data_IF_002415326110
#
_entry.id   IF_002415326110
#
_cell.length_a   1.000
_cell.length_b   1.000
_cell.length_c   1.000
_cell.angle_alpha   90.00
_cell.angle_beta   90.00
_cell.angle_gamma   90.00
#
_symmetry.space_group_name_H-M   'P 1'
#
loop_
_entity.id
_entity.type
_entity.pdbx_description
1 polymer ?
#
# COMPACT_ATOMS: atom_id res chain seq x y z
N UNK A 1 0.74 -1.67 7.73
CA UNK A 1 0.83 -1.27 6.52
C UNK A 1 2.79 -1.35 6.41
N UNK A 2 3.81 -1.72 5.56
CA UNK A 2 4.96 -1.62 4.87
C UNK A 2 4.93 -0.15 5.30
N UNK A 3 6.01 0.63 5.99
CA UNK A 3 6.64 1.52 6.64
C UNK A 3 5.80 2.30 8.25
N UNK A 4 4.79 1.33 8.67
CA UNK A 4 3.82 1.34 9.68
C UNK A 4 5.14 0.98 10.60
N UNK A 5 4.72 1.39 12.26
CA UNK A 5 5.55 0.66 13.01
C UNK A 5 4.04 -0.75 13.61
N UNK A 6 4.59 -1.35 14.51
CA UNK A 6 3.71 -2.61 14.65
C UNK A 6 4.09 -2.71 16.19
N UNK A 7 3.12 -3.08 17.14
CA UNK A 7 3.90 -3.87 18.37
C UNK A 7 2.84 -4.85 18.81
N UNK A 8 3.92 -6.18 19.28
CA UNK A 8 3.42 -7.32 19.64
C UNK A 8 3.74 -7.38 21.22
N UNK A 9 2.36 -7.12 22.12
CA UNK A 9 1.81 -7.00 22.94
C UNK A 9 1.81 -8.40 23.63
N UNK A 10 2.86 -8.27 24.93
CA UNK A 10 2.66 -9.62 25.75
C UNK A 10 2.12 -9.31 27.19
N UNK A 11 0.80 -8.88 26.79
CA UNK A 11 -0.42 -8.76 28.20
C UNK A 11 -0.58 -10.07 29.15
N UNK A 12 -0.44 -10.99 28.76
CA UNK A 12 -0.42 -12.69 29.34
C UNK A 12 0.22 -12.23 30.81
N UNK A 13 -0.62 -13.04 31.81
CA UNK A 13 -0.33 -12.33 33.53
C UNK A 13 1.37 -13.31 33.53
N UNK A 14 1.12 -14.45 33.01
CA UNK A 14 2.16 -15.27 33.18
C UNK A 14 3.74 -15.03 32.33
N UNK A 15 3.35 -13.96 31.31
CA UNK A 15 4.96 -13.26 30.56
C UNK A 15 4.88 -12.27 31.43
N UNK A 16 4.37 -11.59 31.81
CA UNK A 16 4.54 -10.90 33.08
C UNK A 16 5.30 -10.83 34.33
N UNK A 17 5.53 -12.38 34.67
CA UNK A 17 5.67 -13.08 36.13
C UNK A 17 6.79 -13.52 35.53
N UNK A 18 7.45 -13.74 34.23
CA UNK A 18 8.90 -14.06 34.04
C UNK A 18 10.08 -13.14 34.47
N UNK A 19 10.91 -14.11 34.44
CA UNK A 19 12.20 -13.24 35.11
C UNK A 19 12.63 -12.77 33.56
N UNK A 20 13.10 -13.87 32.38
CA UNK A 20 13.68 -13.45 31.24
C UNK A 20 12.53 -14.04 30.39
N UNK A 21 12.47 -12.95 29.23
CA UNK A 21 11.99 -13.26 28.38
C UNK A 21 13.05 -12.80 26.93
N UNK A 22 12.53 -13.85 26.22
CA UNK A 22 13.38 -13.89 24.80
C UNK A 22 12.12 -14.03 23.53
N UNK A 23 12.49 -12.80 22.55
CA UNK A 23 11.66 -12.90 21.31
C UNK A 23 13.01 -13.57 19.98
N UNK A 24 12.08 -14.45 19.39
CA UNK A 24 12.94 -15.32 18.68
C UNK A 24 11.70 -15.21 17.41
N UNK A 25 12.73 -15.02 16.26
CA UNK A 25 12.15 -14.93 15.03
C UNK A 25 12.08 -16.22 14.07
N UNK A 26 11.52 -16.78 13.54
CA UNK A 26 11.26 -17.09 12.04
C UNK A 26 10.96 -18.80 12.57
N UNK A 27 11.52 -19.79 11.56
CA UNK A 27 11.55 -21.29 12.05
C UNK A 27 13.21 -21.59 12.58
N UNK A 28 13.79 -20.99 12.56
CA UNK A 28 14.96 -20.90 13.03
C UNK A 28 15.40 -20.86 14.52
N UNK A 29 14.18 -19.95 14.96
CA UNK A 29 14.21 -19.66 16.62
C UNK A 29 15.13 -18.38 16.83
N UNK A 30 15.90 -17.46 15.72
CA UNK A 30 16.63 -16.88 15.57
C UNK A 30 16.36 -16.02 17.18
N UNK A 31 17.14 -15.45 18.09
CA UNK A 31 16.79 -14.14 19.55
C UNK A 31 17.17 -13.02 18.73
N UNK A 32 16.05 -12.24 18.64
CA UNK A 32 16.15 -10.39 17.84
C UNK A 32 16.16 -10.01 19.07
N UNK A 33 15.55 -10.07 20.32
CA UNK A 33 15.52 -9.49 21.87
C UNK A 33 15.24 -10.28 22.77
N UNK A 34 15.78 -9.46 24.21
CA UNK A 34 15.88 -9.93 25.28
C UNK A 34 15.46 -9.16 26.19
N UNK A 35 14.58 -9.08 27.32
CA UNK A 35 14.29 -8.73 28.56
C UNK A 35 14.74 -9.42 29.90
N UNK A 36 15.45 -8.95 30.41
CA UNK A 36 15.91 -9.85 31.91
C UNK A 36 15.45 -8.55 33.07
N UNK A 37 14.46 -9.33 33.27
CA UNK A 37 13.65 -8.25 35.00
C UNK A 37 14.56 -8.34 36.09
N UNK A 38 15.23 -9.36 36.15
CA UNK A 38 16.22 -9.73 37.22
C UNK A 38 17.17 -8.87 37.60
N UNK A 39 17.69 -8.46 36.11
CA UNK A 39 18.84 -7.95 36.66
C UNK A 39 18.85 -6.26 35.65
N UNK A 40 17.10 -5.96 35.39
CA UNK A 40 16.76 -4.50 34.99
C UNK A 40 17.39 -4.68 33.54
N UNK A 41 17.80 -5.49 32.66
CA UNK A 41 18.55 -5.54 31.45
C UNK A 41 17.56 -5.47 30.07
N UNK A 42 17.53 -4.73 29.45
CA UNK A 42 17.05 -4.58 27.91
C UNK A 42 18.03 -5.04 26.77
N UNK A 43 18.61 -6.15 25.92
CA UNK A 43 19.42 -6.09 24.70
C UNK A 43 18.38 -6.50 23.55
N UNK A 44 18.85 -5.67 22.56
CA UNK A 44 17.93 -5.97 20.99
C UNK A 44 19.37 -6.43 19.93
N UNK A 45 19.01 -7.43 19.88
CA UNK A 45 20.27 -8.26 19.08
C UNK A 45 20.66 -7.67 17.59
N UNK A 46 20.79 -6.42 17.01
CA UNK A 46 21.19 -5.67 15.71
C UNK A 46 21.43 -6.65 14.86
N UNK A 47 22.52 -7.52 14.92
CA UNK A 47 23.26 -8.23 14.20
C UNK A 47 22.99 -9.74 13.82
N UNK A 48 21.47 -10.01 14.40
CA UNK A 48 20.58 -11.35 14.25
C UNK A 48 20.09 -11.17 13.41
N UNK A 49 19.60 -12.52 12.72
CA UNK A 49 18.80 -12.67 11.39
C UNK A 49 19.09 -11.64 10.40
N UNK A 50 20.27 -12.07 10.26
CA UNK A 50 20.77 -11.42 8.90
C UNK A 50 20.71 -9.61 9.08
N UNK A 51 20.99 -9.23 10.07
CA UNK A 51 20.73 -7.89 10.16
C UNK A 51 19.29 -6.94 9.48
N UNK A 52 18.12 -7.59 9.45
CA UNK A 52 17.27 -7.26 8.85
C UNK A 52 16.54 -6.43 9.68
N UNK A 53 16.70 -6.48 11.46
CA UNK A 53 15.75 -5.65 12.04
C UNK A 53 16.81 -4.14 12.81
N UNK A 54 18.01 -4.09 12.05
CA UNK A 54 18.71 -2.86 12.63
C UNK A 54 18.13 -1.98 12.84
N UNK A 55 18.30 -1.52 14.07
CA UNK A 55 17.93 -0.62 14.23
C UNK A 55 16.45 0.55 14.09
N UNK A 56 15.91 -0.74 14.13
CA UNK A 56 13.99 -1.04 14.29
C UNK A 56 13.23 -1.56 15.17
N UNK A 57 14.31 -2.38 15.94
CA UNK A 57 13.70 -3.01 17.15
C UNK A 57 13.64 -2.32 18.28
N UNK A 58 12.76 -1.84 19.41
CA UNK A 58 12.73 -1.70 20.57
C UNK A 58 11.56 -3.04 21.20
N UNK A 59 11.77 -2.38 22.67
CA UNK A 59 11.32 -3.11 24.07
C UNK A 59 10.92 -2.28 24.83
N UNK A 60 9.29 -2.85 25.04
CA UNK A 60 8.50 -1.75 26.36
C UNK A 60 9.26 -2.62 27.64
N UNK A 61 8.99 -1.91 28.79
CA UNK A 61 8.89 -2.29 30.08
C UNK A 61 8.36 -3.67 30.43
N UNK A 62 7.26 -3.47 29.87
CA UNK A 62 6.08 -4.58 29.55
C UNK A 62 6.53 -6.29 28.88
N UNK A 63 7.70 -5.79 28.37
CA UNK A 63 8.38 -7.28 27.69
C UNK A 63 7.58 -7.02 26.03
N UNK A 64 7.06 -6.20 25.71
CA UNK A 64 6.30 -6.01 24.31
C UNK A 64 7.51 -5.39 23.47
N UNK A 65 7.34 -6.31 22.15
CA UNK A 65 8.43 -5.72 20.99
C UNK A 65 7.76 -4.63 20.13
N UNK A 66 8.38 -4.06 19.88
CA UNK A 66 7.87 -2.51 19.02
C UNK A 66 8.42 -2.96 17.58
N UNK A 67 8.66 -3.08 16.21
CA UNK A 67 8.94 -3.51 15.42
C UNK A 67 8.73 -1.30 14.34
N UNK A 68 9.70 -0.81 14.40
CA UNK A 68 9.48 0.28 13.49
C UNK A 68 9.91 0.29 12.39
N UNK A 69 9.45 1.10 11.38
CA UNK A 69 9.57 1.04 9.54
C UNK A 69 9.43 -0.09 9.10
N UNK A 70 8.30 -0.99 9.35
CA UNK A 70 8.11 -2.37 8.95
C UNK A 70 8.31 -2.52 7.70
N UNK A 71 8.57 -4.31 7.07
CA UNK A 71 8.96 -4.21 5.69
C UNK A 71 8.02 -5.63 5.81
N UNK A 72 7.86 -5.60 4.17
CA UNK A 72 7.16 -6.58 3.95
C UNK A 72 8.12 -8.39 4.84
N UNK A 73 9.05 -8.00 4.03
CA UNK A 73 10.05 -8.93 4.60
C UNK A 73 10.22 -9.12 6.40
N UNK A 74 9.82 -8.63 6.90
CA UNK A 74 9.54 -8.47 8.75
C UNK A 74 7.79 -9.06 8.67
N UNK A 75 7.60 -9.99 7.78
CA UNK A 75 6.41 -10.43 8.41
C UNK A 75 6.97 -12.38 8.78
N UNK A 76 6.23 -12.87 9.17
CA UNK A 76 6.95 -14.28 10.10
C UNK A 76 6.15 -14.67 11.43
N UNK A 77 7.25 -15.32 11.57
CA UNK A 77 6.79 -16.14 13.10
C UNK A 77 7.39 -15.29 14.05
N UNK A 78 6.53 -15.10 15.11
CA UNK A 78 7.28 -14.30 16.29
C UNK A 78 7.01 -15.22 17.33
N UNK A 79 7.75 -15.90 18.27
CA UNK A 79 7.92 -16.12 19.16
C UNK A 79 8.76 -15.78 20.61
N UNK A 80 7.48 -16.08 21.35
CA UNK A 80 7.70 -15.64 23.15
C UNK A 80 8.21 -16.91 23.72
N UNK A 81 9.92 -16.85 24.59
CA UNK A 81 10.70 -17.97 25.04
C UNK A 81 10.53 -17.49 26.80
N UNK A 82 10.71 -18.33 27.49
CA UNK A 82 10.88 -17.70 29.17
C UNK A 82 12.66 -18.75 28.95
N UNK A 83 13.10 -18.27 29.91
CA UNK A 83 14.24 -19.26 30.32
C UNK A 83 13.88 -20.70 30.43
N UNK A 84 13.09 -21.08 31.40
CA UNK A 84 12.88 -21.90 32.22
C UNK A 84 11.63 -23.11 30.78
N UNK A 85 11.42 -23.06 30.20
CA UNK A 85 10.27 -23.45 28.96
C UNK A 85 10.99 -23.59 27.71
N UNK A 86 10.91 -24.45 26.89
CA UNK A 86 11.15 -25.18 25.68
C UNK A 86 9.78 -24.56 24.53
N UNK A 87 8.66 -24.42 24.96
CA UNK A 87 7.64 -24.40 24.89
C UNK A 87 7.88 -22.51 24.66
N UNK A 88 6.95 -22.58 24.18
CA UNK A 88 6.40 -20.82 23.53
C UNK A 88 5.37 -20.75 24.49
N UNK A 89 5.98 -19.41 25.21
CA UNK A 89 4.84 -18.55 26.20
C UNK A 89 3.50 -18.09 25.00
N UNK A 90 4.18 -17.35 23.86
CA UNK A 90 2.97 -16.97 22.93
C UNK A 90 3.57 -17.25 21.42
N UNK A 91 2.54 -16.85 20.88
CA UNK A 91 3.27 -16.80 19.19
C UNK A 91 2.41 -15.85 18.24
N UNK A 92 3.30 -14.73 17.70
CA UNK A 92 2.80 -14.04 16.66
C UNK A 92 3.07 -14.68 15.55
N UNK A 93 1.64 -14.32 14.27
CA UNK A 93 2.10 -14.54 12.97
C UNK A 93 2.03 -12.92 12.54
N UNK A 94 2.94 -12.29 12.14
CA UNK A 94 2.75 -11.03 11.37
C UNK A 94 2.80 -11.03 10.02
N UNK A 95 1.98 -10.08 9.46
CA UNK A 95 1.73 -10.29 8.09
C UNK A 95 1.62 -8.69 7.52
N UNK A 96 2.45 -8.40 6.92
CA UNK A 96 3.11 -6.81 6.52
C UNK A 96 2.97 -7.45 5.13
N UNK A 97 1.54 -5.87 4.40
CA UNK A 97 1.53 -5.68 3.27
C UNK A 97 2.12 -3.89 2.51
N UNK A 98 2.32 -3.99 1.35
CA UNK A 98 3.02 -2.82 0.74
C UNK A 98 1.50 -2.13 0.71
N UNK A 99 1.77 -0.58 1.37
CA UNK A 99 0.36 0.20 0.95
C UNK A 99 0.54 1.09 -0.37
N UNK A 100 -0.21 0.12 -1.07
CA UNK A 100 -0.11 0.89 -2.91
C UNK A 100 -0.82 2.24 -2.52
N UNK A 101 -0.63 3.10 -2.29
CA UNK A 101 -1.07 4.16 -2.78
C UNK A 101 -1.29 4.51 -4.01
N UNK A 102 -2.90 4.23 -4.50
CA UNK A 102 -3.25 4.75 -5.40
C UNK A 102 -3.05 6.26 -5.40
N UNK A 103 -1.97 6.98 -6.08
CA UNK A 103 -1.98 8.05 -6.60
C UNK A 103 -2.76 8.72 -7.70
N UNK A 104 -4.30 8.45 -7.06
CA UNK A 104 -5.05 9.90 -8.02
C UNK A 104 -3.97 11.27 -8.22
N UNK A 105 -3.31 11.34 -9.11
CA UNK A 105 -2.95 13.05 -9.35
C UNK A 105 -3.91 13.44 -9.14
N UNK A 106 -4.58 14.43 -8.28
CA UNK A 106 -5.15 15.49 -8.73
C UNK A 106 -5.28 16.35 -10.08
N UNK A 107 -3.98 16.23 -10.20
CA UNK A 107 -3.71 17.37 -11.32
C UNK A 107 -4.14 16.88 -12.78
N UNK A 108 -4.41 15.58 -13.17
CA UNK A 108 -4.95 15.03 -14.15
C UNK A 108 -6.56 15.27 -14.44
N UNK A 109 -6.90 15.52 -13.10
CA UNK A 109 -8.82 15.61 -13.77
C UNK A 109 -8.99 17.10 -13.98
N UNK A 110 -8.05 17.88 -13.68
CA UNK A 110 -8.11 19.26 -14.23
C UNK A 110 -8.08 19.10 -15.57
N UNK A 111 -6.98 19.07 -15.80
CA UNK A 111 -6.68 18.89 -17.50
C UNK A 111 -7.27 17.92 -18.27
N UNK A 112 -7.97 17.16 -17.67
CA UNK A 112 -9.10 15.69 -18.60
C UNK A 112 -10.54 16.87 -18.47
N UNK A 113 -11.20 17.76 -17.59
CA UNK A 113 -12.15 18.37 -17.18
C UNK A 113 -12.02 19.62 -18.75
N UNK A 114 -10.64 20.37 -18.82
CA UNK A 114 -10.52 21.17 -19.57
C UNK A 114 -11.13 20.53 -21.09
N UNK A 115 -10.12 19.60 -21.03
CA UNK A 115 -10.16 19.01 -22.74
C UNK A 115 -11.79 18.67 -22.76
N UNK A 116 -12.02 17.96 -22.18
CA UNK A 116 -13.77 18.17 -22.40
C UNK A 116 -14.62 18.73 -22.23
N UNK A 117 -14.40 20.07 -21.96
CA UNK A 117 -15.26 21.10 -21.69
C UNK A 117 -14.85 21.73 -22.99
N UNK A 118 -13.94 21.43 -23.84
CA UNK A 118 -13.22 22.09 -25.17
C UNK A 118 -13.70 21.49 -26.06
N UNK A 119 -13.93 19.92 -25.90
CA UNK A 119 -14.29 19.06 -26.95
C UNK A 119 -15.76 19.14 -26.98
N UNK A 120 -16.82 19.35 -25.93
CA UNK A 120 -18.14 19.79 -25.99
C UNK A 120 -18.18 21.12 -26.65
N UNK A 121 -17.40 22.44 -26.48
CA UNK A 121 -17.43 23.64 -27.04
C UNK A 121 -17.71 23.59 -28.20
N UNK A 122 -16.32 22.84 -29.41
CA UNK A 122 -16.39 22.02 -30.40
C UNK A 122 -17.55 21.88 -31.15
N UNK A 123 -18.12 20.59 -30.26
CA UNK A 123 -19.60 20.07 -30.66
C UNK A 123 -20.20 20.83 -30.69
N UNK A 124 -20.58 21.61 -29.92
CA UNK A 124 -21.60 22.58 -30.20
C UNK A 124 -21.53 23.79 -31.06
N UNK A 125 -20.47 24.33 -31.15
CA UNK A 125 -20.19 25.12 -32.64
C UNK A 125 -20.66 23.98 -33.76
N UNK A 126 -19.88 23.11 -33.94
CA UNK A 126 -20.14 22.43 -34.74
C UNK A 126 -21.99 21.94 -35.36
N UNK A 127 -22.46 21.80 -34.39
CA UNK A 127 -24.26 21.59 -34.18
C UNK A 127 -25.16 22.49 -34.53
N UNK A 128 -24.09 23.82 -34.53
CA UNK A 128 -25.14 25.11 -35.02
C UNK A 128 -24.90 25.49 -36.14
N UNK A 129 -24.01 25.39 -36.57
CA UNK A 129 -23.43 25.36 -38.49
C UNK A 129 -23.57 24.63 -39.06
N UNK A 130 -25.00 23.98 -38.65
CA UNK A 130 -25.74 22.65 -39.45
C UNK A 130 -26.91 23.51 -40.05
N UNK A 131 -27.27 24.91 -39.87
CA UNK A 131 -28.01 26.18 -40.47
C UNK A 131 -27.47 27.09 -41.14
N UNK A 132 -28.00 26.49 -42.89
CA UNK A 132 -26.96 27.60 -43.46
C UNK A 132 -26.02 27.67 -44.10
N UNK A 133 -26.00 27.53 -45.98
CA UNK A 133 -24.45 27.83 -46.18
C UNK A 133 -24.66 26.99 -47.28
N UNK A 134 -24.79 27.21 -48.69
CA UNK A 134 -24.49 26.36 -50.00
C UNK A 134 -23.31 26.86 -50.31
N UNK A 135 -22.29 25.66 -50.78
CA UNK A 135 -21.10 25.77 -50.39
C UNK A 135 -20.74 25.84 -52.01
N UNK A 136 -19.87 26.67 -52.90
CA UNK A 136 -19.44 26.79 -54.19
C UNK A 136 -18.04 25.93 -54.79
N UNK A 137 -18.59 25.29 -56.09
CA UNK A 137 -16.92 24.50 -56.26
C UNK A 137 -15.67 24.47 -55.98
N UNK A 138 -15.49 22.86 -55.21
CA UNK A 138 -14.05 22.55 -55.37
C UNK A 138 -13.90 21.77 -54.22
N UNK A 139 -13.74 20.65 -54.33
CA UNK A 139 -13.18 19.11 -53.28
C UNK A 139 -13.84 19.12 -52.17
N UNK A 140 -15.35 18.27 -52.15
CA UNK A 140 -15.91 17.36 -50.90
C UNK A 140 -14.43 16.40 -51.07
N UNK A 141 -14.42 16.72 -49.38
CA UNK A 141 -14.54 15.44 -48.54
C UNK A 141 -15.53 14.85 -48.03
N UNK A 142 -16.03 13.74 -47.87
CA UNK A 142 -17.33 13.51 -47.86
C UNK A 142 -17.25 12.99 -45.65
N UNK A 143 -18.39 13.21 -45.55
CA UNK A 143 -18.99 13.70 -43.89
C UNK A 143 -18.68 12.43 -43.12
N UNK A 144 -18.45 11.17 -44.31
CA UNK A 144 -18.46 10.04 -43.34
C UNK A 144 -16.52 9.79 -42.73
N UNK A 145 -15.78 10.71 -43.24
CA UNK A 145 -14.54 10.09 -42.92
C UNK A 145 -14.64 11.21 -41.24
N UNK A 146 -15.67 12.47 -41.12
CA UNK A 146 -15.54 12.35 -39.60
C UNK A 146 -16.24 11.83 -38.80
N UNK A 147 -17.24 11.05 -38.98
CA UNK A 147 -17.94 10.08 -38.32
C UNK A 147 -17.06 8.83 -38.09
N UNK A 148 -16.29 8.25 -39.25
CA UNK A 148 -15.24 7.19 -38.48
C UNK A 148 -13.94 7.62 -37.30
N UNK A 149 -13.42 8.61 -37.58
CA UNK A 149 -12.60 9.05 -36.19
C UNK A 149 -13.42 9.14 -34.96
N UNK A 150 -14.78 9.88 -34.91
CA UNK A 150 -15.28 9.63 -33.62
C UNK A 150 -15.33 8.73 -33.15
N UNK A 151 -15.88 7.10 -33.87
CA UNK A 151 -16.05 6.19 -33.25
C UNK A 151 -15.04 5.42 -32.87
N UNK A 152 -13.60 5.81 -33.47
CA UNK A 152 -12.50 5.33 -32.93
C UNK A 152 -11.96 5.91 -32.19
N UNK A 153 -12.36 7.43 -31.38
CA UNK A 153 -12.51 7.81 -30.04
C UNK A 153 -13.04 7.23 -28.87
N UNK A 154 -14.22 6.59 -29.44
CA UNK A 154 -15.49 6.33 -28.61
C UNK A 154 -14.96 4.60 -28.20
N UNK A 155 -14.55 3.91 -28.97
CA UNK A 155 -14.08 2.73 -28.50
C UNK A 155 -12.29 3.29 -27.97
N UNK A 156 -11.72 4.17 -28.27
CA UNK A 156 -10.77 4.37 -27.20
C UNK A 156 -11.29 4.79 -25.83
N UNK A 157 -11.97 5.66 -25.64
CA UNK A 157 -12.60 6.30 -24.43
C UNK A 157 -13.44 4.88 -23.37
N UNK A 158 -14.05 3.78 -24.20
CA UNK A 158 -14.61 2.95 -23.69
C UNK A 158 -13.50 1.94 -22.88
N UNK A 159 -12.35 1.71 -23.14
CA UNK A 159 -11.00 1.14 -23.00
C UNK A 159 -10.47 1.57 -21.53
N UNK A 160 -10.71 2.67 -21.23
CA UNK A 160 -10.37 3.44 -20.18
C UNK A 160 -11.40 4.13 -19.24
N UNK A 161 -12.84 3.36 -19.86
CA UNK A 161 -13.98 3.27 -18.02
C UNK A 161 -13.84 1.87 -17.72
N UNK A 162 -13.07 0.72 -18.69
CA UNK A 162 -13.34 -0.15 -18.08
C UNK A 162 -12.46 -0.65 -17.33
N UNK A 163 -11.24 0.15 -17.01
CA UNK A 163 -10.12 0.28 -16.14
C UNK A 163 -10.09 0.99 -14.54
N UNK A 164 -11.31 1.59 -14.55
CA UNK A 164 -11.63 2.43 -13.17
C UNK A 164 -12.93 2.79 -13.17
N UNK A 165 -13.73 2.77 -11.85
CA UNK A 165 -14.99 3.05 -11.34
C UNK A 165 -16.01 2.89 -12.17
N UNK A 166 -16.90 1.68 -12.01
CA UNK A 166 -18.19 1.57 -11.65
C UNK A 166 -18.52 2.38 -9.79
N UNK A 167 -19.03 3.20 -9.97
CA UNK A 167 -19.79 4.09 -8.90
C UNK A 167 -21.00 4.36 -9.16
N UNK A 168 -22.07 4.17 -8.91
CA UNK A 168 -23.59 4.03 -8.98
C UNK A 168 -23.84 5.94 -8.91
#
# INVERSE_FOLDING_TARGET
MEGDSVTLHTDDTDIQRTDLIMWKFGPKDIIIAQIDRKNNMMTIFNDNADERFRDRLKLDQTGSLIITNTRTTDSGLYKVHSRRSETPLNTFNLTVRMHAERRVSKRFNTEICLFLLLYRQIHTKLSQNTHLGEYPRGKKKPVSYVLSESRQWRKKLDVYHYNGCVVS
#
